data_IF_479356513918
#
_entry.id   IF_479356513918
#
_cell.length_a   1.000
_cell.length_b   1.000
_cell.length_c   1.000
_cell.angle_alpha   90.00
_cell.angle_beta   90.00
_cell.angle_gamma   90.00
#
_symmetry.space_group_name_H-M   'P 1'
#
loop_
_entity.id
_entity.type
_entity.pdbx_description
1 polymer ?
#
# COMPACT_ATOMS: atom_id res chain seq x y z
N UNK A 1 -20.29 -18.71 6.05
CA UNK A 1 -19.21 -19.26 5.16
C UNK A 1 -18.40 -20.05 5.84
N UNK A 2 -18.05 -20.99 5.33
CA UNK A 2 -16.57 -21.99 5.79
C UNK A 2 -15.83 -21.19 6.69
N UNK A 3 -15.54 -21.80 7.53
CA UNK A 3 -14.11 -21.38 8.53
C UNK A 3 -12.91 -20.85 7.92
N UNK A 4 -12.82 -21.41 6.76
CA UNK A 4 -11.19 -21.42 5.89
C UNK A 4 -11.49 -20.35 5.04
N UNK A 5 -12.62 -20.06 4.40
CA UNK A 5 -12.99 -18.91 3.60
C UNK A 5 -12.98 -17.59 4.67
N UNK A 6 -13.36 -17.74 5.71
CA UNK A 6 -13.26 -16.62 6.87
C UNK A 6 -11.98 -16.35 7.42
N UNK A 7 -11.41 -17.45 7.29
CA UNK A 7 -9.59 -17.14 7.69
C UNK A 7 -8.98 -15.91 6.52
N UNK A 8 -9.16 -16.51 5.11
CA UNK A 8 -8.59 -15.86 3.94
C UNK A 8 -9.20 -14.44 3.76
N UNK A 9 -10.77 -14.49 3.78
CA UNK A 9 -11.22 -13.00 4.64
C UNK A 9 -10.47 -12.17 5.41
N UNK A 10 -10.25 -12.46 6.56
CA UNK A 10 -9.52 -11.96 7.78
C UNK A 10 -8.09 -11.65 7.45
N UNK A 11 -7.52 -12.63 6.79
CA UNK A 11 -5.95 -12.23 5.92
C UNK A 11 -6.17 -11.30 5.47
N UNK A 12 -6.73 -10.99 4.31
CA UNK A 12 -7.33 -9.82 3.14
C UNK A 12 -7.67 -8.14 4.01
N UNK A 13 -8.36 -8.33 5.17
CA UNK A 13 -8.56 -7.38 6.01
C UNK A 13 -7.02 -6.89 6.71
N UNK A 14 -6.53 -7.87 7.69
CA UNK A 14 -5.33 -7.57 8.34
C UNK A 14 -4.16 -7.02 7.52
N UNK A 15 -4.03 -7.74 6.43
CA UNK A 15 -3.15 -7.36 5.07
C UNK A 15 -3.57 -5.89 4.80
N UNK A 16 -5.04 -5.25 4.89
CA UNK A 16 -4.79 -4.19 4.46
C UNK A 16 -4.34 -2.60 5.76
N UNK A 17 -4.05 -3.22 7.01
CA UNK A 17 -4.12 -2.60 7.58
C UNK A 17 -2.69 -2.09 7.87
N UNK A 18 -1.54 -2.66 7.35
CA UNK A 18 -0.56 -1.86 7.75
C UNK A 18 -0.15 -0.77 6.13
N UNK A 19 -1.12 -1.15 5.11
CA UNK A 19 -0.91 -0.19 4.12
C UNK A 19 -1.70 0.73 4.33
N UNK A 20 -2.73 0.77 5.21
CA UNK A 20 -3.19 1.84 5.68
C UNK A 20 -2.50 2.87 6.40
N UNK A 21 -1.61 2.33 7.24
CA UNK A 21 -0.53 3.25 7.87
C UNK A 21 0.31 3.72 7.36
N UNK A 22 0.81 3.25 6.04
CA UNK A 22 2.12 3.68 5.33
C UNK A 22 1.06 4.60 4.09
N UNK A 23 -0.46 4.41 3.93
CA UNK A 23 -0.91 6.05 3.04
C UNK A 23 -1.10 7.00 4.44
N UNK A 24 -1.13 6.51 5.56
CA UNK A 24 -1.04 7.76 6.62
C UNK A 24 0.02 8.45 6.65
N UNK A 25 0.94 7.63 6.92
CA UNK A 25 2.55 8.22 7.27
C UNK A 25 3.01 9.05 5.64
N UNK A 26 2.31 9.07 4.73
CA UNK A 26 2.65 9.84 3.78
C UNK A 26 2.30 11.45 3.55
N UNK A 27 0.89 11.61 4.40
CA UNK A 27 0.54 13.26 4.78
C UNK A 27 2.08 14.48 4.96
N UNK A 28 2.45 13.94 5.80
CA UNK A 28 3.29 15.09 6.35
C UNK A 28 4.80 14.47 5.86
N UNK A 29 5.09 13.64 4.85
CA UNK A 29 6.65 13.33 5.18
C UNK A 29 6.91 14.11 4.09
N UNK A 30 8.58 14.42 4.35
CA UNK A 30 9.31 14.86 3.03
C UNK A 30 9.91 14.21 2.40
N UNK A 31 10.20 15.10 0.70
CA UNK A 31 10.71 14.67 -0.43
C UNK A 31 11.25 13.08 -0.24
N UNK A 32 12.45 12.60 0.16
CA UNK A 32 12.87 11.77 0.13
C UNK A 32 11.99 10.64 1.00
N UNK A 33 11.24 10.93 1.87
CA UNK A 33 10.59 9.71 3.02
C UNK A 33 9.78 9.61 2.21
N UNK A 34 8.77 10.31 0.83
CA UNK A 34 8.06 10.24 0.42
C UNK A 34 7.75 9.52 -0.73
N UNK A 35 9.27 9.22 -1.39
CA UNK A 35 9.76 8.31 -2.45
C UNK A 35 9.48 7.24 -1.70
N UNK A 36 10.59 6.79 -0.36
CA UNK A 36 10.55 5.50 0.07
C UNK A 36 8.90 4.87 0.72
N UNK A 37 8.19 5.50 1.46
CA UNK A 37 6.79 5.16 1.59
C UNK A 37 6.44 4.81 0.45
N UNK A 38 6.58 5.54 -1.06
CA UNK A 38 5.75 5.18 -2.09
C UNK A 38 6.18 4.30 -2.55
N UNK A 39 7.75 3.63 -2.69
CA UNK A 39 8.24 2.69 -3.16
C UNK A 39 7.75 1.42 -2.22
N UNK A 40 7.57 1.49 -0.82
CA UNK A 40 7.17 0.49 -0.11
C UNK A 40 5.64 -0.01 -0.33
N UNK A 41 4.83 0.80 -0.58
CA UNK A 41 3.48 1.45 -0.77
C UNK A 41 3.60 0.17 -2.05
N UNK A 42 4.38 0.34 -3.04
CA UNK A 42 4.06 -0.13 -4.61
C UNK A 42 4.63 -1.75 -4.10
N UNK A 43 5.30 -2.03 -3.01
CA UNK A 43 6.09 -3.64 -3.22
C UNK A 43 4.81 -4.27 -2.13
N UNK A 44 4.40 -3.63 -1.27
CA UNK A 44 3.25 -4.33 -0.24
C UNK A 44 1.69 -4.07 -1.36
N UNK A 45 1.67 -3.27 -2.15
CA UNK A 45 0.50 -3.32 -3.37
C UNK A 45 0.84 -5.09 -4.03
N UNK A 46 1.75 -4.88 -4.83
CA UNK A 46 2.73 -6.54 -5.54
C UNK A 46 2.45 -7.40 -4.47
N UNK A 47 2.89 -7.69 -3.33
CA UNK A 47 2.59 -8.66 -2.34
C UNK A 47 1.16 -9.24 -2.52
N UNK A 48 0.25 -8.01 -2.10
CA UNK A 48 -0.63 -8.29 -1.29
C UNK A 48 -1.44 -9.03 -2.72
N UNK A 49 -1.29 -8.47 -3.78
CA UNK A 49 -1.71 -9.35 -5.20
C UNK A 49 -1.70 -10.75 -5.22
N UNK A 50 -0.28 -11.14 -5.45
CA UNK A 50 0.40 -12.11 -5.17
C UNK A 50 -0.77 -12.98 -4.18
N UNK A 51 -1.18 -12.70 -2.96
CA UNK A 51 -1.84 -13.86 -2.40
C UNK A 51 -2.98 -13.53 -2.92
N UNK A 52 -3.99 -12.52 -3.41
CA UNK A 52 -4.90 -12.58 -3.91
C UNK A 52 -5.19 -13.74 -5.81
N UNK A 53 -3.77 -13.83 -6.14
CA UNK A 53 -3.70 -14.81 -7.16
C UNK A 53 -3.59 -16.31 -7.02
N UNK A 54 -2.95 -16.20 -5.67
CA UNK A 54 -2.49 -17.33 -5.38
C UNK A 54 -4.08 -18.04 -4.60
N UNK A 55 -4.95 -17.08 -4.50
CA UNK A 55 -6.37 -17.48 -3.66
C UNK A 55 -7.48 -17.95 -5.36
N UNK A 56 -7.23 -17.24 -6.11
CA UNK A 56 -7.81 -17.34 -7.32
C UNK A 56 -7.52 -18.66 -7.78
N UNK A 57 -6.07 -19.19 -7.53
CA UNK A 57 -5.46 -20.41 -8.31
C UNK A 57 -5.98 -21.49 -7.37
N UNK A 58 -6.60 -21.58 -6.47
CA UNK A 58 -6.48 -22.49 -5.29
C UNK A 58 -8.94 -22.31 -5.35
N UNK A 59 -9.49 -21.51 -6.02
CA UNK A 59 -11.00 -21.57 -6.06
C UNK A 59 -11.18 -22.04 -6.95
N UNK A 60 -10.28 -21.80 -8.24
CA UNK A 60 -10.80 -21.80 -10.06
C UNK A 60 -10.98 -23.54 -10.19
N UNK A 61 -9.90 -24.22 -9.44
CA UNK A 61 -9.98 -25.82 -9.33
C UNK A 61 -11.38 -26.22 -8.54
N UNK A 62 -11.56 -25.64 -7.77
CA UNK A 62 -12.64 -26.44 -6.48
C UNK A 62 -14.34 -25.63 -7.25
N UNK A 63 -14.31 -24.73 -8.26
CA UNK A 63 -15.38 -24.35 -9.00
C UNK A 63 -15.64 -25.58 -10.32
N UNK A 64 -14.24 -25.90 -10.88
CA UNK A 64 -14.53 -26.34 -12.12
C UNK A 64 -14.31 -27.74 -11.82
N UNK A 65 -13.94 -28.76 -10.78
CA UNK A 65 -14.01 -29.86 -10.81
C UNK A 65 -14.92 -30.44 -10.31
N UNK A 66 -15.45 -31.43 -11.18
CA UNK A 66 -17.16 -32.21 -10.68
C UNK A 66 -16.97 -33.30 -9.50
N UNK A 67 -15.91 -33.28 -8.54
CA UNK A 67 -15.64 -34.13 -8.00
C UNK A 67 -15.75 -33.14 -6.45
N UNK A 68 -16.30 -31.90 -6.42
CA UNK A 68 -16.52 -31.28 -5.55
C UNK A 68 -18.07 -31.22 -4.89
N UNK A 69 -18.07 -31.32 -4.02
CA UNK A 69 -19.80 -30.90 -3.36
C UNK A 69 -20.11 -29.84 -3.94
N UNK A 70 -21.90 -29.97 -4.22
CA UNK A 70 -22.57 -28.67 -4.48
C UNK A 70 -22.28 -27.18 -3.85
N UNK A 71 -22.30 -27.45 -2.59
CA UNK A 71 -21.93 -26.61 -1.43
C UNK A 71 -20.74 -26.07 -1.67
N UNK A 72 -19.35 -26.76 -1.87
CA UNK A 72 -18.11 -25.98 -1.79
C UNK A 72 -18.09 -24.82 -3.04
N UNK A 73 -18.58 -25.70 -3.99
CA UNK A 73 -18.70 -24.84 -5.59
C UNK A 73 -19.51 -23.63 -5.29
N UNK A 74 -20.80 -23.59 -5.07
CA UNK A 74 -21.26 -22.08 -4.14
C UNK A 74 -20.56 -20.94 -3.70
N UNK A 75 -20.35 -21.72 -2.48
CA UNK A 75 -19.38 -21.15 -1.81
C UNK A 75 -18.15 -20.59 -2.72
N UNK A 76 -17.35 -21.52 -3.43
CA UNK A 76 -16.38 -20.23 -4.15
C UNK A 76 -16.51 -19.63 -4.85
N UNK A 77 -18.08 -19.58 -5.60
CA UNK A 77 -17.82 -18.89 -6.27
C UNK A 77 -18.74 -17.56 -6.11
N UNK A 78 -19.26 -17.60 -5.04
CA UNK A 78 -19.55 -16.08 -3.93
C UNK A 78 -18.50 -15.67 -3.61
N UNK A 79 -17.42 -16.52 -2.90
CA UNK A 79 -16.12 -15.61 -2.62
C UNK A 79 -15.31 -15.12 -3.92
N UNK A 80 -15.43 -15.54 -4.79
CA UNK A 80 -14.52 -15.03 -6.03
C UNK A 80 -14.53 -13.09 -6.55
N UNK A 81 -16.35 -13.00 -6.16
CA UNK A 81 -16.03 -11.29 -6.44
C UNK A 81 -15.56 -10.69 -5.43
N UNK A 82 -15.28 -11.10 -4.26
CA UNK A 82 -15.23 -10.69 -3.30
C UNK A 82 -13.30 -10.48 -3.23
N UNK A 83 -12.41 -11.38 -3.76
CA UNK A 83 -11.03 -11.58 -4.32
C UNK A 83 -11.11 -10.54 -5.29
N UNK A 84 -11.71 -10.55 -6.03
CA UNK A 84 -11.65 -9.18 -7.34
C UNK A 84 -11.49 -8.52 -6.94
N UNK A 85 -12.32 -7.37 -6.04
CA UNK A 85 -12.82 -6.36 -5.12
C UNK A 85 -11.27 -6.39 -4.00
N UNK A 86 -10.71 -6.83 -3.77
CA UNK A 86 -9.58 -6.42 -2.95
C UNK A 86 -8.72 -6.44 -3.47
N UNK A 87 -8.73 -7.19 -5.30
CA UNK A 87 -7.37 -6.91 -6.21
C UNK A 87 -7.10 -5.25 -6.66
N UNK A 88 -8.76 -5.13 -7.06
CA UNK A 88 -8.81 -3.52 -7.28
C UNK A 88 -8.93 -2.42 -6.17
N UNK A 89 -8.82 -2.83 -5.27
CA UNK A 89 -8.65 -2.04 -4.06
C UNK A 89 -7.25 -1.94 -3.21
N UNK A 90 -6.43 -2.76 -4.03
CA UNK A 90 -4.81 -2.86 -3.33
C UNK A 90 -4.39 -2.36 -4.37
N UNK A 91 -5.03 -2.52 -5.85
CA UNK A 91 -4.36 -1.81 -6.96
C UNK A 91 -4.25 -0.39 -7.13
N UNK A 92 -5.47 0.06 -6.14
CA UNK A 92 -6.03 1.25 -6.57
C UNK A 92 -5.49 2.15 -5.15
N UNK A 93 -5.36 1.91 -4.20
CA UNK A 93 -5.32 2.37 -2.97
C UNK A 93 -3.76 2.43 -2.75
N UNK A 94 -2.83 1.39 -2.64
CA UNK A 94 -1.61 0.84 -2.42
C UNK A 94 -0.48 1.16 -3.83
N UNK A 95 -1.02 0.67 -5.02
CA UNK A 95 0.10 0.38 -5.90
C UNK A 95 -0.13 2.25 -6.18
N UNK A 96 -1.49 2.69 -6.63
CA UNK A 96 -2.01 3.74 -7.15
C UNK A 96 -1.31 5.17 -6.13
N UNK A 97 -1.81 5.31 -4.94
CA UNK A 97 -0.70 5.92 -4.08
C UNK A 97 0.59 5.80 -3.98
N UNK A 98 1.20 4.47 -3.50
CA UNK A 98 2.45 4.87 -3.79
C UNK A 98 2.86 5.02 -5.24
N UNK A 99 2.56 4.75 -6.20
CA UNK A 99 3.12 5.66 -7.51
C UNK A 99 3.03 6.93 -8.08
N UNK A 100 1.73 7.44 -6.84
CA UNK A 100 1.86 8.54 -6.99
C UNK A 100 3.05 9.96 -6.22
N UNK A 101 3.14 9.01 -5.02
CA UNK A 101 4.00 9.65 -4.41
C UNK A 101 5.23 9.33 -4.54
N UNK A 102 5.52 8.24 -5.06
CA UNK A 102 6.86 8.15 -5.85
C UNK A 102 6.80 9.30 -7.21
N UNK A 103 6.46 9.65 -7.73
CA UNK A 103 5.93 10.94 -8.98
C UNK A 103 6.28 12.20 -8.49
N UNK A 104 5.57 12.41 -7.26
CA UNK A 104 5.45 13.42 -6.69
C UNK A 104 6.45 13.74 -5.96
N UNK A 105 7.66 12.86 -5.55
CA UNK A 105 8.59 13.04 -4.86
C UNK A 105 9.87 12.92 -6.18
N UNK A 106 9.69 12.45 -7.42
CA UNK A 106 10.68 12.69 -8.44
C UNK A 106 10.49 14.04 -9.39
N UNK A 107 9.21 13.89 -9.34
CA UNK A 107 8.89 15.92 -9.79
C UNK A 107 9.88 17.40 -9.72
N UNK A 108 10.66 17.44 -10.62
CA UNK A 108 11.63 19.06 -10.26
C UNK A 108 10.42 20.12 -9.71
N UNK A 109 10.53 20.67 -8.66
CA UNK A 109 9.44 21.77 -8.80
C UNK A 109 10.33 23.04 -9.57
N UNK A 110 11.47 22.80 -10.11
CA UNK A 110 11.57 23.70 -10.87
C UNK A 110 11.54 24.11 -12.35
N UNK A 111 10.84 22.90 -12.69
CA UNK A 111 10.17 23.29 -14.22
C UNK A 111 8.86 24.05 -14.25
N UNK A 112 8.34 24.01 -12.97
CA UNK A 112 6.68 24.68 -12.62
C UNK A 112 6.89 26.00 -12.84
N UNK A 113 8.29 26.58 -12.17
CA UNK A 113 8.47 28.17 -11.97
C UNK A 113 9.16 29.31 -13.48
N UNK A 114 8.19 29.15 -14.22
CA UNK A 114 8.61 30.35 -15.70
C UNK A 114 7.20 31.53 -15.39
N UNK A 115 6.87 31.65 -14.35
CA UNK A 115 5.68 32.65 -13.89
C UNK A 115 6.51 33.63 -13.17
N UNK A 116 7.18 35.08 -13.78
CA UNK A 116 7.65 36.11 -12.58
C UNK A 116 6.98 36.83 -11.24
N UNK A 117 6.20 36.03 -11.46
CA UNK A 117 4.95 36.77 -10.04
C UNK A 117 5.52 35.45 -9.33
N UNK A 118 5.64 34.48 -9.16
CA UNK A 118 6.45 33.80 -8.69
C UNK A 118 7.33 33.63 -7.61
N UNK A 119 8.55 34.68 -8.13
CA UNK A 119 9.60 34.93 -7.86
C UNK A 119 9.79 36.05 -6.49
N UNK A 120 8.47 36.58 -6.80
CA UNK A 120 8.46 38.02 -5.54
C UNK A 120 7.47 36.93 -4.75
N UNK A 121 7.13 35.71 -4.96
CA UNK A 121 6.32 34.88 -3.54
C UNK A 121 7.34 34.26 -2.86
N UNK A 122 8.66 34.02 -3.65
CA UNK A 122 9.45 33.20 -3.11
C UNK A 122 10.82 33.86 -2.21
N UNK A 123 10.53 35.19 -2.60
CA UNK A 123 11.43 35.86 -1.52
C UNK A 123 11.22 36.40 -0.95
N UNK A 124 9.61 36.05 -0.60
CA UNK A 124 8.92 36.43 0.69
C UNK A 124 9.33 34.87 1.65
N UNK A 125 9.16 33.80 0.65
CA UNK A 125 9.09 32.21 1.51
C UNK A 125 10.40 31.92 2.25
N UNK A 126 11.62 32.62 1.26
CA UNK A 126 12.90 32.52 1.63
C UNK A 126 12.80 33.03 3.32
N UNK A 127 12.59 34.14 3.42
CA UNK A 127 12.39 34.60 4.98
C UNK A 127 11.89 33.78 6.00
N UNK A 128 10.84 33.20 5.14
CA UNK A 128 10.11 32.39 6.11
C UNK A 128 10.62 31.20 6.42
N UNK A 129 11.48 30.84 5.62
CA UNK A 129 11.89 29.27 5.44
C UNK A 129 13.34 28.77 6.24
N UNK A 130 14.20 30.14 6.13
CA UNK A 130 15.46 30.45 7.10
C UNK A 130 14.81 30.92 8.58
N UNK A 131 13.42 30.89 9.27
CA UNK A 131 13.43 30.74 10.60
C UNK A 131 12.56 29.43 10.58
N UNK A 132 12.11 28.56 9.64
CA UNK A 132 12.03 26.94 9.82
C UNK A 132 13.34 25.74 9.70
N UNK A 133 14.16 26.45 8.94
CA UNK A 133 15.41 25.54 8.94
C UNK A 133 16.25 25.09 10.21
N UNK A 134 15.65 25.60 11.35
CA UNK A 134 16.12 24.91 12.53
C UNK A 134 15.01 24.35 13.37
N UNK A 135 14.23 23.49 12.31
CA UNK A 135 13.04 22.27 13.25
C UNK A 135 13.25 21.48 11.83
N UNK A 136 14.22 21.23 11.26
CA UNK A 136 14.52 19.68 10.46
C UNK A 136 15.54 18.73 10.93
N UNK A 137 14.34 17.81 11.44
CA UNK A 137 14.67 15.84 12.17
C UNK A 137 13.82 15.18 11.25
N UNK A 138 14.79 14.81 10.09
CA UNK A 138 14.44 13.80 9.05
C UNK A 138 13.82 12.55 9.98
N UNK A 139 12.94 12.28 10.43
CA UNK A 139 12.08 11.04 11.27
C UNK A 139 12.25 9.75 11.01
N UNK A 140 13.49 9.49 11.02
CA UNK A 140 13.77 7.88 10.88
C UNK A 140 13.21 6.88 11.31
N UNK A 141 12.52 7.37 12.35
CA UNK A 141 11.87 6.72 13.38
C UNK A 141 10.47 6.06 12.37
N UNK A 142 10.04 6.84 11.50
CA UNK A 142 8.59 6.23 10.78
C UNK A 142 9.15 5.16 9.83
N UNK A 143 10.30 5.23 9.04
CA UNK A 143 10.81 4.40 8.55
C UNK A 143 11.03 3.32 8.57
N UNK A 144 11.64 3.43 9.91
CA UNK A 144 12.13 2.21 10.62
C UNK A 144 11.00 0.95 11.39
N UNK A 145 10.07 2.24 11.71
CA UNK A 145 8.90 1.45 12.17
C UNK A 145 7.93 0.66 11.40
N UNK A 146 7.93 1.60 9.81
CA UNK A 146 7.39 0.70 8.43
C UNK A 146 8.13 -0.27 8.35
N UNK A 147 9.44 -0.66 8.22
CA UNK A 147 10.24 -1.47 7.77
C UNK A 147 10.00 -2.84 9.12
N UNK A 148 10.03 -2.64 10.24
CA UNK A 148 10.10 -3.16 11.32
C UNK A 148 8.37 -3.84 11.55
N UNK A 149 7.52 -3.08 11.56
CA UNK A 149 5.73 -3.74 10.46
C UNK A 149 5.78 -4.63 9.69
N UNK A 150 6.79 -4.18 8.79
CA UNK A 150 6.59 -4.78 7.32
C UNK A 150 7.23 -6.14 7.52
N UNK A 151 8.71 -6.16 8.31
CA UNK A 151 9.32 -7.61 8.44
C UNK A 151 8.55 -8.43 9.59
N UNK A 152 8.34 -7.98 10.33
CA UNK A 152 7.67 -8.46 11.77
C UNK A 152 5.56 -9.27 11.07
N UNK A 153 5.39 -9.07 10.25
CA UNK A 153 4.33 -8.99 9.62
C UNK A 153 4.53 -10.10 8.68
N UNK A 154 5.40 -9.73 8.07
CA UNK A 154 6.10 -11.18 6.78
C UNK A 154 6.48 -12.61 7.53
N UNK A 155 7.18 -12.20 8.41
CA UNK A 155 7.76 -13.28 9.64
C UNK A 155 6.73 -14.00 10.08
N UNK A 156 5.50 -13.58 10.43
CA UNK A 156 4.30 -13.80 11.25
C UNK A 156 3.18 -14.75 10.36
N UNK A 157 2.93 -13.73 9.33
CA UNK A 157 2.28 -14.91 7.82
C UNK A 157 2.78 -15.91 7.62
N UNK A 158 4.97 -15.86 7.45
CA UNK A 158 5.20 -17.27 7.00
C UNK A 158 5.15 -18.22 8.54
N UNK A 159 5.07 -17.83 9.76
CA UNK A 159 4.94 -18.57 10.56
C UNK A 159 3.96 -19.11 10.50
N UNK A 160 2.44 -18.44 10.82
CA UNK A 160 1.28 -19.01 11.19
C UNK A 160 0.43 -19.73 10.27
N UNK A 161 1.25 -20.10 8.89
CA UNK A 161 0.70 -20.55 7.67
C UNK A 161 1.40 -21.50 6.88
N UNK A 162 2.70 -21.48 7.56
CA UNK A 162 3.62 -22.88 7.06
C UNK A 162 3.40 -23.96 7.99
#
# INVERSE_FOLDING_TARGET
MDPALTKILMTFVLFTLPGLFFIWALKDSYRLERFLMGLVLIVWAAFSLSIATITIGVLDPLITNTNSTEYTVEQARNFLPYVSLFIFLYTFLFGGVGTNAVSSALMDKSVFVNNEQILKMQSQLDDISKKVDNIETFNWKYIISSIVIFVVYIVGSYTAFG
#
